data_IF_582739777195
#
_entry.id   IF_582739777195
#
_cell.length_a   1.000
_cell.length_b   1.000
_cell.length_c   1.000
_cell.angle_alpha   90.00
_cell.angle_beta   90.00
_cell.angle_gamma   90.00
#
_symmetry.space_group_name_H-M   'P 1'
#
loop_
_entity.id
_entity.type
_entity.pdbx_description
1 polymer ?
#
# COMPACT_ATOMS: atom_id res chain seq x y z
N UNK A 1 -10.05 -4.76 13.76
CA UNK A 1 -11.43 -4.27 13.27
C UNK A 1 -11.50 -4.11 12.03
N UNK A 2 -12.02 -4.82 10.61
CA UNK A 2 -11.89 -4.63 9.74
C UNK A 2 -13.36 -3.91 9.25
N UNK A 3 -12.71 -2.42 8.48
CA UNK A 3 -13.59 -1.53 8.03
C UNK A 3 -14.64 -1.78 7.07
N UNK A 4 -15.67 -2.67 7.56
CA UNK A 4 -16.59 -3.19 6.64
C UNK A 4 -17.80 -2.21 5.75
N UNK A 5 -17.61 -1.83 4.53
CA UNK A 5 -17.99 -1.06 3.80
C UNK A 5 -19.04 -1.01 4.75
N UNK A 6 -20.01 0.86 4.64
CA UNK A 6 -20.73 1.11 5.43
C UNK A 6 -22.07 0.45 5.03
N UNK A 7 -23.36 0.07 6.07
CA UNK A 7 -24.12 -1.21 5.86
C UNK A 7 -24.88 -0.39 4.57
N UNK A 8 -24.74 0.96 4.70
CA UNK A 8 -25.85 1.81 3.78
C UNK A 8 -25.08 1.81 1.98
N UNK A 9 -23.82 1.66 2.05
CA UNK A 9 -23.29 0.95 0.37
C UNK A 9 -23.49 -0.53 -0.11
N UNK A 10 -24.13 -1.24 1.11
CA UNK A 10 -24.05 -2.50 0.82
C UNK A 10 -26.36 -2.55 0.51
N UNK A 11 -26.74 -1.64 1.00
CA UNK A 11 -28.26 -1.13 0.44
C UNK A 11 -28.26 -0.22 -0.83
N UNK A 12 -27.24 0.40 -0.96
CA UNK A 12 -27.04 1.20 -2.32
C UNK A 12 -26.88 0.08 -3.93
N UNK A 13 -26.09 -1.02 -3.37
CA UNK A 13 -25.85 -1.74 -4.46
C UNK A 13 -27.67 -2.67 -4.63
N UNK A 14 -28.47 -2.43 -4.05
CA UNK A 14 -30.20 -3.27 -4.35
C UNK A 14 -30.54 -1.80 -5.05
N UNK A 15 -29.94 -1.37 -5.47
CA UNK A 15 -31.06 0.13 -6.16
C UNK A 15 -30.77 -0.53 -7.78
N UNK A 16 -31.75 -0.21 -8.49
CA UNK A 16 -31.71 -0.23 -10.22
C UNK A 16 -30.46 0.14 -10.99
N UNK A 17 -30.15 1.07 -10.40
CA UNK A 17 -28.88 1.56 -10.95
C UNK A 17 -27.53 1.21 -11.08
N UNK A 18 -27.46 0.91 -12.43
CA UNK A 18 -25.43 -0.11 -12.80
C UNK A 18 -24.62 0.10 -11.85
N UNK A 19 -24.75 1.83 -11.89
CA UNK A 19 -23.37 2.33 -11.00
C UNK A 19 -23.33 1.53 -9.94
N UNK A 20 -24.52 1.43 -8.82
CA UNK A 20 -23.77 1.78 -7.40
C UNK A 20 -24.18 -0.15 -7.22
N UNK A 21 -24.65 -0.75 -8.34
CA UNK A 21 -24.85 -2.09 -8.07
C UNK A 21 -23.12 -3.15 -8.47
N UNK A 22 -22.53 -2.08 -9.24
CA UNK A 22 -21.06 -2.71 -9.62
C UNK A 22 -20.05 -1.58 -9.49
N UNK A 23 -19.59 -1.28 -8.43
CA UNK A 23 -18.69 -0.42 -8.27
C UNK A 23 -17.32 -0.40 -8.97
N UNK A 24 -16.15 0.73 -9.51
CA UNK A 24 -14.89 0.20 -10.20
C UNK A 24 -14.53 -0.44 -9.11
N UNK A 25 -13.57 -1.46 -9.23
CA UNK A 25 -12.38 -1.87 -8.35
C UNK A 25 -11.67 -0.52 -8.21
N UNK A 26 -11.37 -0.62 -6.39
CA UNK A 26 -10.20 0.34 -6.00
C UNK A 26 -9.12 -0.54 -6.00
N UNK A 27 -7.94 0.05 -6.08
CA UNK A 27 -6.49 -0.45 -6.19
C UNK A 27 -5.90 0.89 -5.16
N UNK A 28 -4.86 0.78 -3.89
CA UNK A 28 -3.88 1.56 -3.58
C UNK A 28 -2.76 1.12 -3.86
N UNK A 29 -2.18 2.81 -4.10
CA UNK A 29 -0.83 2.78 -4.95
C UNK A 29 -0.30 3.33 -4.03
N UNK A 30 1.14 2.57 -3.93
CA UNK A 30 1.80 2.87 -2.46
C UNK A 30 3.41 3.40 -3.66
N UNK A 31 3.89 4.56 -3.87
CA UNK A 31 5.31 4.58 -4.61
C UNK A 31 6.03 4.56 -3.34
N UNK A 32 7.20 3.56 -3.48
CA UNK A 32 8.27 3.50 -3.00
C UNK A 32 9.50 4.42 -3.74
N UNK A 33 10.13 5.13 -3.64
CA UNK A 33 11.07 6.22 -4.58
C UNK A 33 12.26 6.21 -3.71
N UNK A 34 13.55 6.25 -4.05
CA UNK A 34 14.61 6.74 -3.56
C UNK A 34 15.53 5.82 -2.25
N UNK A 35 16.52 6.31 -2.12
CA UNK A 35 17.57 5.57 -1.01
C UNK A 35 17.17 4.92 0.50
N UNK A 36 16.60 4.12 0.27
CA UNK A 36 16.68 2.95 1.90
C UNK A 36 17.82 3.13 2.63
N UNK A 37 17.34 4.74 3.77
CA UNK A 37 18.39 4.62 5.12
C UNK A 37 17.41 5.23 5.92
N UNK A 38 17.92 5.26 7.30
CA UNK A 38 17.60 5.96 8.42
C UNK A 38 17.82 7.25 8.99
N UNK A 39 17.02 8.13 9.08
CA UNK A 39 17.63 9.41 9.31
C UNK A 39 16.83 10.61 8.21
N UNK A 40 16.40 11.58 8.72
CA UNK A 40 15.85 12.66 8.04
C UNK A 40 17.05 13.31 7.01
N UNK A 41 16.70 12.88 5.99
CA UNK A 41 17.22 13.74 4.40
C UNK A 41 16.87 15.03 3.98
N UNK A 42 17.19 15.52 3.74
CA UNK A 42 17.04 16.75 2.73
C UNK A 42 16.26 15.86 1.34
N UNK A 43 16.77 15.02 0.73
CA UNK A 43 16.52 14.32 -0.45
C UNK A 43 15.24 13.45 0.64
N UNK A 44 14.58 12.85 -0.78
CA UNK A 44 13.75 11.89 -0.92
C UNK A 44 14.27 10.48 -0.24
N UNK A 45 14.44 9.86 0.41
CA UNK A 45 14.23 8.79 1.17
C UNK A 45 13.48 8.07 1.64
N UNK A 46 13.92 6.66 1.42
CA UNK A 46 12.84 5.80 2.18
C UNK A 46 13.24 4.92 3.13
N UNK A 47 12.45 5.74 4.66
CA UNK A 47 12.52 5.01 5.95
C UNK A 47 11.65 4.55 6.29
N UNK A 48 11.61 3.47 7.41
CA UNK A 48 10.18 2.66 7.80
C UNK A 48 9.47 4.18 8.53
N UNK A 49 9.72 5.29 9.05
CA UNK A 49 9.23 6.23 9.97
C UNK A 49 8.26 6.52 8.83
N UNK A 50 8.68 7.16 7.78
CA UNK A 50 8.67 7.87 6.80
C UNK A 50 7.15 6.79 6.17
N UNK A 51 7.64 5.52 5.99
CA UNK A 51 6.62 4.68 4.78
C UNK A 51 5.74 4.13 5.51
N UNK A 52 6.06 3.70 7.07
CA UNK A 52 4.89 3.27 7.69
C UNK A 52 3.79 4.10 7.93
N UNK A 53 3.12 5.36 8.18
CA UNK A 53 1.66 5.97 7.79
C UNK A 53 1.19 5.89 6.40
N UNK A 54 2.10 5.67 5.64
CA UNK A 54 1.20 5.62 4.34
C UNK A 54 0.74 3.89 4.03
N UNK A 55 1.73 2.81 3.92
CA UNK A 55 1.44 1.74 4.18
C UNK A 55 0.11 1.57 4.90
N UNK A 56 0.27 2.15 6.23
CA UNK A 56 -1.46 2.30 7.09
C UNK A 56 -2.27 2.54 6.06
N UNK A 57 -2.31 3.72 5.69
CA UNK A 57 -3.49 4.69 4.87
C UNK A 57 -3.95 3.55 3.65
N UNK A 58 -2.71 2.68 2.96
CA UNK A 58 -2.66 2.28 1.63
C UNK A 58 -3.81 0.64 2.30
N UNK A 59 -3.49 0.46 3.44
CA UNK A 59 -4.02 -0.68 4.12
C UNK A 59 -5.89 -0.54 4.66
N UNK A 60 -5.84 0.70 5.06
CA UNK A 60 -7.37 1.63 5.45
C UNK A 60 -8.15 1.60 4.39
N UNK A 61 -7.86 1.63 3.10
CA UNK A 61 -9.05 2.08 1.90
C UNK A 61 -9.76 1.27 2.27
N UNK A 62 -11.08 1.40 2.37
CA UNK A 62 -12.25 0.93 2.50
C UNK A 62 -12.41 0.38 0.95
N UNK A 63 -12.89 -1.38 0.92
CA UNK A 63 -13.50 -1.60 -0.43
C UNK A 63 -12.39 -1.89 -1.53
N UNK A 64 -11.20 -1.52 -0.88
CA UNK A 64 -9.51 -1.92 -1.88
C UNK A 64 -9.64 -3.57 -2.19
N UNK A 65 -9.29 -3.60 -3.39
CA UNK A 65 -9.21 -4.86 -3.91
C UNK A 65 -7.59 -5.78 -3.77
N UNK A 66 -6.79 -4.59 -3.74
CA UNK A 66 -5.21 -4.75 -3.51
C UNK A 66 -4.71 -3.76 -3.65
N UNK A 67 -3.34 -3.81 -2.84
CA UNK A 67 -2.43 -2.73 -2.85
C UNK A 67 -1.12 -2.92 -4.21
N UNK A 68 -0.70 -1.87 -5.06
CA UNK A 68 0.22 -1.86 -6.11
C UNK A 68 1.03 -1.31 -5.66
N UNK A 69 2.27 -1.74 -4.91
CA UNK A 69 3.82 -1.15 -4.90
C UNK A 69 4.58 -0.79 -6.05
N UNK A 70 5.00 0.83 -6.32
CA UNK A 70 5.30 1.03 -7.49
C UNK A 70 6.81 1.51 -6.75
N UNK A 71 7.87 1.07 -6.92
CA UNK A 71 9.26 0.62 -6.82
C UNK A 71 10.47 1.84 -7.40
N UNK A 72 10.93 2.28 -6.92
CA UNK A 72 11.89 2.85 -8.06
C UNK A 72 13.27 3.34 -6.49
N UNK A 73 14.01 2.12 -6.09
CA UNK A 73 15.34 2.05 -5.17
C UNK A 73 16.27 1.83 -5.66
N UNK A 74 17.54 1.80 -5.90
CA UNK A 74 18.73 1.49 -5.93
C UNK A 74 18.78 0.06 -4.37
N UNK A 75 18.07 0.01 -3.67
CA UNK A 75 18.02 -0.29 -1.96
C UNK A 75 18.88 0.43 -1.36
N UNK A 76 19.78 -0.08 -0.27
CA UNK A 76 19.81 0.62 1.17
C UNK A 76 19.99 -0.35 2.05
N UNK A 77 19.81 0.64 3.39
CA UNK A 77 20.18 -0.03 4.68
C UNK A 77 19.41 -1.34 4.68
N UNK A 78 19.67 -2.56 4.88
CA UNK A 78 19.23 -3.86 5.57
C UNK A 78 17.94 -3.63 6.16
N UNK A 79 18.46 -3.36 7.29
CA UNK A 79 17.19 -3.00 8.81
C UNK A 79 16.20 -2.43 8.38
N UNK A 80 16.36 -1.25 7.40
CA UNK A 80 15.15 -0.21 7.06
C UNK A 80 14.72 -1.02 6.03
N UNK A 81 14.75 -1.89 5.07
CA UNK A 81 14.18 -2.80 3.72
C UNK A 81 13.26 -3.75 4.91
N UNK A 82 14.25 -4.31 5.68
CA UNK A 82 13.02 -5.71 6.31
C UNK A 82 12.18 -5.09 7.20
N UNK A 83 12.16 -4.19 8.31
CA UNK A 83 10.98 -3.38 8.76
C UNK A 83 10.03 -3.09 7.60
N UNK A 84 10.12 -2.07 6.58
CA UNK A 84 9.15 -2.01 5.37
C UNK A 84 8.47 -2.68 5.12
N UNK A 85 9.31 -4.02 4.83
CA UNK A 85 8.68 -5.24 4.19
C UNK A 85 7.85 -6.05 5.22
N UNK A 86 8.08 -6.45 5.64
CA UNK A 86 7.78 -7.17 7.43
C UNK A 86 6.43 -6.37 7.59
N UNK A 87 6.24 -5.14 7.64
CA UNK A 87 5.04 -4.35 7.65
C UNK A 87 4.43 -4.55 6.59
N UNK A 88 4.10 -4.53 5.37
CA UNK A 88 3.64 -4.56 4.30
C UNK A 88 2.81 -6.29 4.34
N UNK A 89 3.86 -7.10 4.62
CA UNK A 89 3.06 -8.28 4.88
C UNK A 89 2.25 -8.31 5.83
N UNK A 90 2.70 -7.68 6.94
CA UNK A 90 1.90 -8.14 8.22
C UNK A 90 0.56 -7.92 7.75
N UNK A 91 0.25 -6.49 7.22
CA UNK A 91 -1.17 -5.56 6.50
C UNK A 91 -1.70 -6.34 6.03
N UNK A 92 -0.92 -6.67 5.04
CA UNK A 92 -1.28 -7.60 3.76
C UNK A 92 -2.16 -9.10 4.00
N UNK A 93 -1.77 -9.28 5.05
CA UNK A 93 -2.40 -10.85 6.35
C UNK A 93 -3.56 -10.46 6.79
N UNK A 94 -3.29 -9.26 7.28
CA UNK A 94 -4.25 -9.20 8.32
C UNK A 94 -5.52 -8.69 7.70
N UNK A 95 -5.28 -7.53 6.51
CA UNK A 95 -6.55 -7.42 5.36
C UNK A 95 -6.90 -8.27 4.38
N UNK A 96 -6.06 -9.02 4.37
CA UNK A 96 -6.62 -10.49 2.66
C UNK A 96 -6.21 -9.49 1.87
N UNK A 97 -5.39 -8.63 1.70
CA UNK A 97 -4.97 -7.68 0.63
C UNK A 97 -3.94 -8.11 -0.09
N UNK A 98 -4.05 -8.94 -1.70
CA UNK A 98 -3.08 -9.03 -2.29
C UNK A 98 -2.11 -7.76 -2.49
N UNK A 99 -1.23 -7.66 -2.39
CA UNK A 99 0.08 -7.09 -2.59
C UNK A 99 0.75 -7.36 -4.14
N UNK A 100 0.55 -6.49 -4.53
CA UNK A 100 1.54 -6.32 -6.38
C UNK A 100 2.44 -5.76 -6.42
N UNK A 101 3.85 -6.01 -6.72
CA UNK A 101 5.19 -4.98 -6.59
C UNK A 101 5.28 -4.61 -7.86
N UNK A 102 5.36 -3.31 -8.91
CA UNK A 102 5.52 -3.02 -10.13
C UNK A 102 7.09 -2.31 -9.73
N UNK A 103 8.14 -2.83 -10.72
CA UNK A 103 9.57 -1.93 -10.68
C UNK A 103 9.96 -1.17 -11.57
N UNK A 104 9.88 0.21 -11.30
CA UNK A 104 10.09 1.22 -12.26
C UNK A 104 11.62 1.07 -13.18
N UNK A 105 12.47 1.98 -12.80
CA UNK A 105 13.65 2.04 -13.38
C UNK A 105 14.76 0.99 -12.30
N UNK A 106 14.97 0.84 -11.49
CA UNK A 106 15.42 0.67 -10.39
C UNK A 106 14.48 -0.30 -9.26
N UNK A 107 14.87 -1.47 -8.95
CA UNK A 107 14.85 -2.24 -7.81
C UNK A 107 15.63 -3.31 -7.43
N UNK A 108 16.56 -2.68 -6.76
CA UNK A 108 17.99 -3.48 -6.03
C UNK A 108 18.48 -3.58 -5.43
N UNK A 109 18.90 -4.70 -4.50
CA UNK A 109 19.51 -4.97 -3.28
C UNK A 109 18.48 -5.19 -2.13
N UNK A 110 18.23 -4.26 -1.22
CA UNK A 110 17.07 -3.93 -0.31
C UNK A 110 15.77 -3.62 -1.30
N UNK A 111 15.42 -2.96 -2.27
CA UNK A 111 14.28 -2.10 -3.17
C UNK A 111 13.53 -3.56 -3.41
#
# INVERSE_FOLDING_TARGET
MTDKPSRFRRLLRLLPVKRFRNPPPVVAVLRLEGMIMSGRSFQANLSYEAVKPLIERAFKLPEAKAVALVINSPGGSPAQSSLIWKHIRARAAERKLPVIAFVEDVAASGG
#
